data_IF_800234276342
#
_entry.id   IF_800234276342
#
_cell.length_a   1.000
_cell.length_b   1.000
_cell.length_c   1.000
_cell.angle_alpha   90.00
_cell.angle_beta   90.00
_cell.angle_gamma   90.00
#
_symmetry.space_group_name_H-M   'P 1'
#
loop_
_entity.id
_entity.type
_entity.pdbx_description
1 polymer ?
#
# COMPACT_ATOMS: atom_id res chain seq x y z
N UNK A 1 18.82 -1.28 24.60
CA UNK A 1 18.24 -2.84 24.79
C UNK A 1 18.44 -3.59 23.42
N UNK A 2 19.45 -4.80 24.36
CA UNK A 2 20.23 -5.60 22.73
C UNK A 2 18.16 -6.11 22.04
N UNK A 3 18.62 -7.26 21.14
CA UNK A 3 18.06 -7.67 20.48
C UNK A 3 16.88 -9.02 21.12
N UNK A 4 17.79 -9.25 21.96
CA UNK A 4 16.87 -10.21 22.97
C UNK A 4 15.95 -9.53 23.87
N UNK A 5 16.38 -8.62 24.60
CA UNK A 5 15.71 -8.00 25.50
C UNK A 5 14.55 -6.99 24.55
N UNK A 6 14.85 -6.69 23.16
CA UNK A 6 13.54 -6.19 22.54
C UNK A 6 12.70 -6.56 22.14
N UNK A 7 13.15 -8.14 21.88
CA UNK A 7 12.05 -9.19 21.70
C UNK A 7 11.23 -9.98 22.71
N UNK A 8 11.90 -9.59 24.27
CA UNK A 8 11.00 -10.11 25.10
C UNK A 8 10.20 -8.87 25.10
N UNK A 9 10.28 -7.52 25.63
CA UNK A 9 9.39 -6.59 25.69
C UNK A 9 8.74 -6.42 24.33
N UNK A 10 8.70 -6.68 23.17
CA UNK A 10 7.44 -6.37 22.05
C UNK A 10 6.57 -7.45 22.37
N UNK A 11 7.20 -8.76 22.52
CA UNK A 11 6.68 -9.64 23.13
C UNK A 11 5.28 -10.08 24.77
N UNK A 12 6.13 -9.07 25.78
CA UNK A 12 5.25 -8.64 26.64
C UNK A 12 4.50 -7.74 26.66
N UNK A 13 4.25 -6.58 25.63
CA UNK A 13 3.63 -5.64 25.50
C UNK A 13 2.33 -6.57 24.22
N UNK A 14 2.98 -6.75 23.36
CA UNK A 14 1.86 -7.77 22.46
C UNK A 14 0.79 -8.41 23.18
N UNK A 15 1.45 -9.39 24.33
CA UNK A 15 0.48 -10.13 25.01
C UNK A 15 -0.82 -9.24 25.72
N UNK A 16 -0.43 -8.17 26.11
CA UNK A 16 -0.52 -6.87 27.40
C UNK A 16 -2.14 -6.50 26.05
N UNK A 17 -1.61 -6.06 25.31
CA UNK A 17 -2.44 -4.95 24.67
C UNK A 17 -2.79 -5.11 23.19
N UNK A 18 -2.22 -5.96 22.39
CA UNK A 18 -3.01 -6.79 21.13
C UNK A 18 -4.34 -7.50 21.80
N UNK A 19 -5.73 -6.78 20.93
CA UNK A 19 -7.29 -7.14 20.87
C UNK A 19 -7.02 -8.79 20.78
N UNK A 20 -7.87 -9.23 21.47
CA UNK A 20 -8.37 -10.78 21.58
C UNK A 20 -10.05 -10.97 21.09
N UNK A 21 -10.38 -9.83 20.50
CA UNK A 21 -12.01 -10.06 19.73
C UNK A 21 -11.95 -9.85 18.72
N UNK A 22 -12.89 -10.17 17.35
CA UNK A 22 -13.01 -9.39 16.02
C UNK A 22 -13.58 -8.24 16.04
N UNK A 23 -13.08 -6.88 15.36
CA UNK A 23 -14.33 -6.15 15.61
C UNK A 23 -15.56 -5.65 15.06
N UNK A 24 -16.37 -5.06 15.48
CA UNK A 24 -17.57 -4.46 14.97
C UNK A 24 -17.40 -3.08 13.85
N UNK A 25 -17.64 -2.67 13.51
CA UNK A 25 -17.29 -1.70 11.85
C UNK A 25 -17.40 -0.28 12.73
N UNK A 26 -18.56 0.24 13.61
CA UNK A 26 -18.79 0.90 13.88
C UNK A 26 -17.56 1.92 14.77
N UNK A 27 -17.44 0.70 15.92
CA UNK A 27 -16.40 1.14 17.00
C UNK A 27 -14.47 0.92 16.45
N UNK A 28 -15.10 0.20 15.50
CA UNK A 28 -14.01 -0.46 15.08
C UNK A 28 -12.29 0.74 14.87
N UNK A 29 -12.54 1.91 14.50
CA UNK A 29 -11.94 3.02 14.08
C UNK A 29 -11.16 3.66 15.47
N UNK A 30 -11.93 3.96 16.21
CA UNK A 30 -12.00 4.70 17.52
C UNK A 30 -11.00 4.04 18.12
N UNK A 31 -11.12 2.50 18.47
CA UNK A 31 -10.40 1.45 19.05
C UNK A 31 -8.73 0.89 18.26
N UNK A 32 -9.14 1.33 16.95
CA UNK A 32 -7.80 1.51 15.80
C UNK A 32 -7.02 2.66 16.64
N UNK A 33 -7.57 3.98 16.58
CA UNK A 33 -6.95 5.25 16.82
C UNK A 33 -5.97 4.83 18.05
N UNK A 34 -6.76 4.54 19.01
CA UNK A 34 -6.31 4.11 20.71
C UNK A 34 -5.46 2.91 20.58
N UNK A 35 -5.06 2.00 19.82
CA UNK A 35 -4.71 0.75 19.55
C UNK A 35 -3.20 1.66 19.14
N UNK A 36 -3.56 2.58 18.23
CA UNK A 36 -2.45 2.59 17.14
C UNK A 36 -1.53 3.92 18.18
N UNK A 37 -2.16 4.53 18.72
CA UNK A 37 -1.69 5.17 20.02
C UNK A 37 -0.53 4.76 21.14
N UNK A 38 -1.46 3.50 21.61
CA UNK A 38 -0.74 2.58 22.63
C UNK A 38 0.95 2.32 21.79
N UNK A 39 0.43 1.74 20.82
CA UNK A 39 1.74 1.07 19.66
C UNK A 39 3.09 2.13 19.62
N UNK A 40 2.35 2.78 18.95
CA UNK A 40 3.49 4.62 18.75
C UNK A 40 4.60 4.58 20.54
N UNK A 41 3.73 5.32 21.61
CA UNK A 41 3.87 5.14 22.88
C UNK A 41 4.81 4.24 23.53
N UNK A 42 4.66 3.25 22.76
CA UNK A 42 5.24 1.96 23.24
C UNK A 42 6.62 1.83 22.25
N UNK A 43 6.76 2.77 21.36
CA UNK A 43 7.82 2.59 20.68
C UNK A 43 7.97 1.55 19.29
N UNK A 44 6.80 0.69 18.66
CA UNK A 44 6.34 0.25 18.12
C UNK A 44 5.67 0.63 16.73
N UNK A 45 5.48 1.41 16.38
CA UNK A 45 5.12 2.39 15.20
C UNK A 45 5.97 2.98 14.81
N UNK A 46 6.25 3.05 13.22
CA UNK A 46 7.68 4.05 13.16
C UNK A 46 9.53 3.52 13.21
N UNK A 47 9.31 1.81 13.69
CA UNK A 47 10.47 2.06 14.54
C UNK A 47 11.68 2.15 13.58
N UNK A 48 11.61 2.09 12.50
CA UNK A 48 12.60 2.85 11.58
C UNK A 48 12.93 4.09 10.88
N UNK A 49 12.00 4.95 11.04
CA UNK A 49 12.30 6.03 10.75
C UNK A 49 12.86 6.99 11.34
N UNK A 50 13.10 8.16 10.89
CA UNK A 50 14.21 9.33 11.88
C UNK A 50 13.35 9.82 13.07
N UNK A 51 14.15 9.90 14.26
CA UNK A 51 13.52 10.18 15.57
C UNK A 51 13.14 11.49 15.38
N UNK A 52 14.47 12.63 14.39
CA UNK A 52 14.13 13.96 14.38
C UNK A 52 12.37 14.26 13.46
N UNK A 53 11.76 13.23 12.80
CA UNK A 53 10.21 13.59 12.52
C UNK A 53 9.35 12.85 13.62
N UNK A 54 9.91 11.93 14.85
CA UNK A 54 8.93 11.13 15.46
C UNK A 54 9.04 10.23 15.50
N UNK A 55 9.57 8.96 14.71
CA UNK A 55 9.74 7.96 14.44
C UNK A 55 11.25 6.98 15.87
N UNK A 56 11.39 6.00 15.83
CA UNK A 56 11.74 5.32 16.53
C UNK A 56 13.47 5.55 16.63
N UNK A 57 13.57 5.31 15.62
CA UNK A 57 15.01 5.45 14.49
C UNK A 57 15.99 4.00 15.05
N UNK A 58 15.08 3.01 15.01
CA UNK A 58 15.94 1.64 15.25
C UNK A 58 16.16 1.30 14.42
N UNK A 59 16.50 0.09 14.02
CA UNK A 59 17.07 -0.80 12.67
C UNK A 59 16.18 -1.51 11.97
N UNK A 60 16.31 -2.18 10.64
CA UNK A 60 15.52 -3.33 10.23
C UNK A 60 15.67 -4.54 10.96
N UNK A 61 16.70 -4.64 11.89
CA UNK A 61 16.08 -6.01 12.86
C UNK A 61 15.35 -6.23 14.28
N UNK A 62 15.45 -4.64 14.28
CA UNK A 62 13.92 -4.48 15.65
C UNK A 62 12.78 -4.51 14.81
N UNK A 63 12.62 -4.17 13.75
CA UNK A 63 11.28 -4.03 12.81
C UNK A 63 11.07 -5.73 12.58
N UNK A 64 12.32 -6.07 12.21
CA UNK A 64 11.98 -7.79 11.80
C UNK A 64 11.35 -8.70 13.01
N UNK A 65 12.04 -8.44 14.00
CA UNK A 65 11.72 -9.03 15.79
C UNK A 65 10.32 -8.19 16.00
N UNK A 66 9.65 -6.89 15.79
CA UNK A 66 8.19 -6.96 16.27
C UNK A 66 7.66 -7.38 15.34
N UNK A 67 7.58 -7.71 13.72
CA UNK A 67 6.83 -8.44 12.32
C UNK A 67 7.33 -9.79 13.13
N UNK A 68 7.45 -10.65 13.76
CA UNK A 68 7.78 -11.96 14.00
C UNK A 68 6.88 -12.17 15.01
N UNK A 69 6.83 -11.17 16.25
CA UNK A 69 6.00 -11.23 17.51
C UNK A 69 4.55 -11.05 17.47
N UNK A 70 4.60 -10.37 16.40
CA UNK A 70 3.20 -9.74 16.00
C UNK A 70 2.58 -10.84 15.08
N UNK A 71 3.07 -11.73 14.70
CA UNK A 71 2.86 -12.33 13.61
C UNK A 71 1.44 -13.10 13.96
N UNK A 72 1.33 -13.72 14.96
CA UNK A 72 0.85 -14.35 15.01
C UNK A 72 -0.84 -13.55 16.16
N UNK A 73 -0.79 -12.72 15.78
CA UNK A 73 -2.32 -11.56 16.56
C UNK A 73 -2.88 -10.65 15.72
N UNK A 74 -3.70 -10.33 15.62
CA UNK A 74 -4.64 -9.82 14.49
C UNK A 74 -4.64 -8.18 15.16
N UNK A 75 -3.83 -7.20 14.48
CA UNK A 75 -3.43 -5.50 15.22
C UNK A 75 -5.11 -4.97 14.22
N UNK A 76 -5.32 -3.78 15.01
CA UNK A 76 -6.33 -3.29 14.16
C UNK A 76 -5.93 -2.09 13.11
N UNK A 77 -4.14 -2.10 12.38
CA UNK A 77 -3.71 -1.30 11.95
C UNK A 77 -3.85 -1.15 10.30
N UNK A 78 -4.45 -1.99 9.96
CA UNK A 78 -5.24 -1.87 8.81
C UNK A 78 -5.58 -0.11 7.63
N UNK A 79 -6.22 -0.28 8.81
CA UNK A 79 -7.09 0.93 8.55
C UNK A 79 -5.49 2.57 8.12
N UNK A 80 -4.51 2.23 9.00
CA UNK A 80 -3.33 3.18 8.66
C UNK A 80 -2.17 2.49 7.51
N UNK A 81 -2.31 1.66 7.01
CA UNK A 81 -1.26 0.92 6.32
C UNK A 81 -1.21 2.08 4.97
N UNK A 82 -2.22 2.78 4.37
CA UNK A 82 -1.69 3.45 3.31
C UNK A 82 -0.86 5.02 3.81
N UNK A 83 -0.82 5.36 5.48
CA UNK A 83 -0.60 6.13 5.86
C UNK A 83 0.86 5.72 6.39
N UNK A 84 0.83 4.77 6.76
CA UNK A 84 2.34 3.92 7.39
C UNK A 84 3.17 3.34 6.57
N UNK A 85 2.83 2.65 4.88
CA UNK A 85 2.97 1.90 3.96
C UNK A 85 4.03 2.72 3.15
N UNK A 86 3.20 3.70 2.72
CA UNK A 86 3.42 4.91 1.28
C UNK A 86 3.21 6.37 1.38
N UNK A 87 1.92 7.12 1.60
CA UNK A 87 2.10 8.31 1.94
C UNK A 87 3.31 9.28 3.20
N UNK A 88 3.10 8.67 4.27
CA UNK A 88 4.08 9.23 5.30
C UNK A 88 5.66 8.84 5.01
N UNK A 89 6.17 7.48 4.68
CA UNK A 89 7.55 7.43 3.60
C UNK A 89 7.97 8.46 2.84
N UNK A 90 6.85 8.90 2.18
CA UNK A 90 6.75 9.83 0.57
C UNK A 90 6.85 11.26 1.60
N UNK A 91 6.18 11.71 2.18
CA UNK A 91 6.62 12.91 3.26
C UNK A 91 7.61 12.97 3.74
N UNK A 92 8.04 11.84 4.83
CA UNK A 92 9.79 12.06 5.09
C UNK A 92 10.43 12.56 3.92
N UNK A 93 10.57 11.57 2.69
CA UNK A 93 11.75 11.82 1.94
C UNK A 93 11.55 12.77 0.91
N UNK A 94 10.41 13.34 0.58
CA UNK A 94 9.94 14.18 -0.43
C UNK A 94 9.40 15.96 0.06
N UNK A 95 8.76 15.77 1.29
CA UNK A 95 7.90 16.92 1.99
C UNK A 95 9.62 17.58 2.48
N UNK A 96 8.80 18.94 2.58
CA UNK A 96 9.55 20.17 3.34
C UNK A 96 9.85 19.67 4.92
N UNK A 97 10.44 20.77 5.37
CA UNK A 97 10.45 20.33 7.39
C UNK A 97 9.52 20.64 7.60
N UNK A 98 8.80 21.61 7.42
CA UNK A 98 7.56 21.85 8.03
C UNK A 98 6.60 20.56 7.81
N UNK A 99 6.63 20.18 6.35
CA UNK A 99 5.59 19.20 6.40
C UNK A 99 6.16 17.47 7.02
N UNK A 100 7.01 17.84 7.06
CA UNK A 100 7.24 16.30 7.97
C UNK A 100 7.16 16.87 9.44
N UNK A 101 7.30 17.76 10.08
CA UNK A 101 7.02 18.37 11.17
C UNK A 101 5.38 18.11 11.68
N UNK A 102 4.73 18.59 10.49
CA UNK A 102 3.28 18.57 11.27
C UNK A 102 2.80 17.79 11.13
N UNK A 103 3.07 16.48 9.88
CA UNK A 103 2.63 15.38 9.26
C UNK A 103 2.93 14.03 10.15
N UNK A 104 3.88 13.86 10.02
CA UNK A 104 4.97 12.44 10.45
C UNK A 104 4.50 12.49 11.57
N UNK A 105 4.38 12.82 12.87
CA UNK A 105 3.85 12.53 14.04
C UNK A 105 2.91 11.58 14.32
N UNK A 106 1.49 12.83 13.99
CA UNK A 106 0.42 12.26 14.14
C UNK A 106 -0.15 11.32 13.15
N UNK A 107 0.63 10.82 11.80
CA UNK A 107 0.31 10.34 11.17
C UNK A 107 1.06 8.40 11.81
N UNK A 108 2.24 8.60 12.66
CA UNK A 108 2.83 7.43 13.35
C UNK A 108 2.09 7.29 14.12
N UNK A 109 1.26 8.20 15.30
CA UNK A 109 0.66 7.61 16.39
C UNK A 109 -0.98 7.21 16.46
N UNK A 110 -1.21 7.52 14.35
CA UNK A 110 -2.44 6.96 14.03
C UNK A 110 -3.73 7.57 14.58
N UNK A 111 -3.44 9.06 14.97
CA UNK A 111 -4.31 10.17 15.07
C UNK A 111 -4.83 10.29 13.84
N UNK A 112 -4.46 11.14 12.59
CA UNK A 112 -4.54 11.11 11.17
C UNK A 112 -4.62 9.67 10.51
N UNK A 113 -5.62 9.43 9.79
CA UNK A 113 -5.89 8.65 8.42
C UNK A 113 -5.19 9.09 7.40
N UNK A 114 -4.67 8.42 6.41
CA UNK A 114 -4.59 8.89 4.73
C UNK A 114 -4.56 8.22 4.35
N UNK A 115 -4.72 8.71 2.79
CA UNK A 115 -5.31 8.02 1.62
C UNK A 115 -4.53 8.22 0.15
N UNK A 116 -4.27 7.50 -0.89
CA UNK A 116 -3.80 7.49 -2.02
C UNK A 116 -4.29 8.04 -3.17
N UNK A 117 -4.28 9.24 -3.66
CA UNK A 117 -5.27 9.30 -4.67
C UNK A 117 -4.54 9.53 -6.13
N UNK A 118 -4.32 8.46 -6.73
CA UNK A 118 -3.39 8.51 -7.89
C UNK A 118 -4.67 8.29 -8.95
N UNK A 119 -4.99 7.00 -8.69
CA UNK A 119 -5.87 5.99 -9.91
C UNK A 119 -7.02 7.01 -10.48
N UNK A 120 -7.92 7.05 -11.31
CA UNK A 120 -9.03 7.73 -12.14
C UNK A 120 -9.53 6.89 -12.90
N UNK A 121 -10.92 7.08 -13.10
CA UNK A 121 -11.41 6.17 -14.22
C UNK A 121 -10.72 5.60 -15.63
N UNK A 122 -10.45 6.76 -15.74
CA UNK A 122 -9.50 7.22 -16.78
C UNK A 122 -7.94 6.71 -16.91
N UNK A 123 -7.40 6.73 -16.22
CA UNK A 123 -5.99 6.12 -15.51
C UNK A 123 -5.95 5.65 -14.79
N UNK A 124 -5.52 4.11 -14.71
CA UNK A 124 -4.78 3.55 -14.04
C UNK A 124 -3.57 2.68 -13.62
N UNK A 125 -3.44 2.15 -14.98
CA UNK A 125 -1.84 1.73 -15.11
C UNK A 125 -1.20 2.80 -15.67
N UNK A 126 -1.50 3.62 -16.63
CA UNK A 126 -1.17 4.97 -17.57
C UNK A 126 -1.43 5.81 -16.88
N UNK A 127 -0.93 5.73 -15.11
CA UNK A 127 -1.36 7.00 -13.88
C UNK A 127 -1.02 8.33 -14.25
N UNK A 128 0.08 8.74 -14.97
CA UNK A 128 0.65 9.52 -15.52
C UNK A 128 -0.43 10.48 -16.93
N UNK A 129 -1.85 9.73 -16.84
CA UNK A 129 -2.92 10.37 -17.85
C UNK A 129 -3.78 10.99 -17.37
N UNK A 130 -3.26 10.92 -16.33
CA UNK A 130 -5.01 11.46 -14.96
C UNK A 130 -5.10 13.03 -15.44
N UNK A 131 -5.95 13.04 -15.00
CA UNK A 131 -7.05 14.59 -15.61
C UNK A 131 -7.82 15.30 -14.13
N UNK A 132 -7.51 14.68 -13.26
CA UNK A 132 -7.66 15.66 -11.95
C UNK A 132 -6.54 16.60 -11.75
N UNK A 133 -7.59 17.95 -11.80
CA UNK A 133 -6.65 19.46 -12.18
C UNK A 133 -6.40 20.33 -11.22
N UNK A 134 -5.05 21.05 -11.06
CA UNK A 134 -4.98 21.66 -10.05
C UNK A 134 -4.43 23.19 -10.63
N UNK A 135 -5.30 24.04 -10.52
CA UNK A 135 -5.69 25.53 -11.22
C UNK A 135 -4.65 26.50 -9.96
N UNK A 136 -3.95 27.44 -10.51
CA UNK A 136 -3.70 27.82 -9.10
C UNK A 136 -4.21 29.13 -9.30
N UNK A 137 -4.64 29.47 -8.21
CA UNK A 137 -5.59 31.02 -7.58
C UNK A 137 -4.57 31.36 -6.80
N UNK A 138 -4.17 32.45 -6.78
CA UNK A 138 -3.24 33.41 -5.53
C UNK A 138 -2.22 32.61 -5.27
N UNK A 139 -2.28 32.14 -3.66
CA UNK A 139 -1.36 31.34 -2.88
C UNK A 139 -1.90 30.49 -2.87
N UNK A 140 -3.43 29.90 -3.19
CA UNK A 140 -3.68 28.32 -3.00
C UNK A 140 -3.62 27.57 -4.77
N UNK A 141 -4.26 26.43 -4.64
CA UNK A 141 -4.64 25.96 -5.56
C UNK A 141 -5.86 25.13 -5.47
N UNK A 142 -7.37 25.35 -7.39
CA UNK A 142 -8.16 24.62 -6.75
C UNK A 142 -7.75 23.43 -7.70
N UNK A 143 -8.68 22.55 -6.78
CA UNK A 143 -8.50 21.15 -7.26
C UNK A 143 -9.76 20.90 -7.54
N UNK A 144 -10.14 19.92 -9.48
CA UNK A 144 -11.32 20.07 -9.82
C UNK A 144 -10.94 18.17 -10.42
N UNK A 145 -11.81 17.33 -10.21
CA UNK A 145 -11.89 15.84 -10.47
C UNK A 145 -12.18 14.81 -10.23
N UNK A 146 -11.81 13.63 -10.17
CA UNK A 146 -12.26 12.44 -9.94
C UNK A 146 -10.97 11.18 -9.69
N UNK A 147 -11.54 10.80 -8.07
CA UNK A 147 -10.83 10.15 -8.15
C UNK A 147 -11.34 8.26 -7.85
N UNK A 148 -10.67 7.14 -8.05
CA UNK A 148 -11.47 5.71 -7.82
C UNK A 148 -10.00 4.68 -7.43
N UNK A 149 -10.91 3.91 -6.67
CA UNK A 149 -9.85 2.32 -6.26
C UNK A 149 -9.02 3.32 -5.26
N UNK A 150 -9.49 4.28 -4.48
CA UNK A 150 -8.54 4.48 -2.69
C UNK A 150 -9.26 3.89 -1.95
N UNK A 151 -8.20 3.03 -1.39
CA UNK A 151 -8.52 2.39 -0.17
C UNK A 151 -9.00 3.29 1.04
N UNK A 152 -9.28 3.10 1.87
CA UNK A 152 -9.46 3.64 3.64
C UNK A 152 -9.93 4.90 3.62
N UNK A 153 -10.75 5.70 2.37
CA UNK A 153 -11.11 7.17 1.91
C UNK A 153 -11.75 7.50 2.50
N UNK A 154 -12.91 6.87 2.64
CA UNK A 154 -14.13 7.11 4.00
C UNK A 154 -13.73 7.12 5.40
N UNK A 155 -12.76 7.32 5.58
CA UNK A 155 -12.13 7.34 6.94
C UNK A 155 -11.19 7.94 7.01
N UNK A 156 -10.21 8.30 5.57
CA UNK A 156 -9.19 9.36 5.98
C UNK A 156 -8.89 10.84 6.31
N UNK A 157 -8.44 11.38 6.72
CA UNK A 157 -8.14 12.70 7.38
C UNK A 157 -7.34 13.47 6.31
N UNK A 158 -6.39 12.67 5.81
CA UNK A 158 -5.46 13.46 4.68
C UNK A 158 -5.36 12.66 3.61
N UNK A 159 -5.85 13.26 2.26
CA UNK A 159 -5.05 12.56 0.82
C UNK A 159 -3.52 13.33 0.07
N UNK A 160 -2.94 11.89 0.06
CA UNK A 160 -1.45 12.17 -1.15
C UNK A 160 -2.15 12.06 -2.67
N UNK A 161 -2.17 13.30 -2.89
CA UNK A 161 -3.30 13.65 -4.33
C UNK A 161 -2.25 13.89 -5.78
N UNK A 162 -2.33 13.09 -6.42
CA UNK A 162 -1.29 13.75 -7.73
C UNK A 162 -2.74 14.37 -8.73
N UNK A 163 -2.33 15.89 -9.16
CA UNK A 163 -2.82 16.52 -10.26
C UNK A 163 -1.81 17.02 -11.61
N UNK A 164 -3.04 17.20 -12.36
CA UNK A 164 -2.35 17.97 -13.46
C UNK A 164 -2.14 19.21 -13.10
N UNK A 165 -1.24 20.17 -13.62
CA UNK A 165 -0.98 21.66 -13.29
C UNK A 165 -0.60 22.37 -14.63
N UNK A 166 -0.22 21.31 -15.65
CA UNK A 166 0.48 21.87 -16.86
C UNK A 166 0.02 20.71 -17.87
N UNK A 167 -1.11 21.15 -19.12
CA UNK A 167 -1.40 20.70 -20.12
C UNK A 167 -0.24 20.53 -21.43
N UNK A 168 0.64 21.90 -21.54
CA UNK A 168 1.22 22.16 -22.57
C UNK A 168 2.26 21.17 -22.27
N UNK A 169 3.00 20.67 -21.37
CA UNK A 169 3.93 20.05 -21.68
C UNK A 169 3.37 18.21 -21.64
N UNK A 170 4.79 17.50 -22.21
CA UNK A 170 4.23 15.91 -21.64
C UNK A 170 4.07 15.52 -20.44
N UNK A 171 3.14 14.44 -20.53
CA UNK A 171 2.09 13.88 -19.07
C UNK A 171 3.37 13.50 -17.88
N UNK A 172 3.97 13.59 -17.83
CA UNK A 172 4.80 13.34 -16.25
C UNK A 172 5.49 14.87 -16.06
N UNK A 173 5.27 15.55 -17.03
CA UNK A 173 6.35 16.67 -16.62
C UNK A 173 5.23 17.98 -16.16
N UNK A 174 4.13 17.42 -16.27
CA UNK A 174 2.74 18.45 -16.03
C UNK A 174 2.17 17.93 -14.63
N UNK A 175 2.53 17.59 -13.50
CA UNK A 175 1.83 16.85 -12.83
C UNK A 175 2.66 17.66 -11.47
N UNK A 176 1.64 17.67 -10.47
CA UNK A 176 2.21 17.95 -9.15
C UNK A 176 1.60 17.55 -7.61
N UNK A 177 2.23 17.34 -6.78
CA UNK A 177 1.53 16.38 -5.50
C UNK A 177 1.33 17.08 -4.74
N UNK A 178 0.23 16.95 -3.94
CA UNK A 178 -0.67 17.92 -2.94
C UNK A 178 -0.71 17.06 -1.65
N UNK A 179 -1.10 17.20 -0.46
CA UNK A 179 -1.56 17.16 0.48
C UNK A 179 -2.82 18.12 0.53
N UNK A 180 -4.13 16.68 0.40
CA UNK A 180 -5.77 17.50 0.38
C UNK A 180 -6.19 17.03 1.92
N UNK A 181 -7.24 17.96 2.76
CA UNK A 181 -8.03 17.84 3.48
C UNK A 181 -8.91 16.84 3.04
N UNK A 182 -9.08 15.57 3.34
CA UNK A 182 -10.55 14.76 2.91
C UNK A 182 -12.15 15.42 3.70
N UNK A 183 -12.09 15.96 4.44
CA UNK A 183 -13.25 16.27 5.15
C UNK A 183 -13.39 17.41 4.72
N UNK A 184 -12.95 17.98 3.88
CA UNK A 184 -13.42 19.47 3.09
C UNK A 184 -14.69 19.09 2.40
N UNK A 185 -15.70 20.36 2.10
CA UNK A 185 -17.01 19.99 2.12
C UNK A 185 -16.89 19.87 0.64
N UNK A 186 -16.26 20.30 0.06
CA UNK A 186 -16.28 20.26 -1.53
C UNK A 186 -15.08 18.35 -1.82
N UNK A 187 -14.91 17.85 -0.98
CA UNK A 187 -14.74 16.41 -1.11
C UNK A 187 -15.96 15.54 -0.80
N UNK A 188 -16.11 14.54 -1.94
CA UNK A 188 -17.15 13.85 -1.67
C UNK A 188 -16.68 12.41 -2.12
N UNK A 189 -16.62 11.25 -0.69
CA UNK A 189 -16.47 10.15 -1.04
C UNK A 189 -17.33 9.21 -1.13
N UNK A 190 -17.34 8.26 -2.09
CA UNK A 190 -18.38 7.06 -2.46
C UNK A 190 -17.57 5.46 -2.27
N UNK A 191 -18.26 4.98 -1.14
CA UNK A 191 -17.55 3.58 -0.66
C UNK A 191 -18.20 2.55 -1.83
N UNK A 192 -17.33 1.73 -2.25
CA UNK A 192 -17.32 0.90 -3.75
C UNK A 192 -17.34 -0.40 -3.43
N UNK A 193 -18.81 -1.43 -3.41
CA UNK A 193 -18.76 -2.78 -2.53
C UNK A 193 -18.30 -3.49 -3.72
N UNK A 194 -17.14 -4.33 -3.22
CA UNK A 194 -15.89 -5.29 -4.33
C UNK A 194 -17.00 -6.51 -4.14
N UNK A 195 -16.15 -7.49 -4.75
CA UNK A 195 -17.03 -8.63 -4.65
C UNK A 195 -16.73 -9.50 -3.56
N UNK A 196 -15.89 -9.45 -2.37
CA UNK A 196 -15.66 -9.73 -1.20
C UNK A 196 -16.95 -9.28 -0.52
N UNK A 197 -17.66 -8.42 -1.20
CA UNK A 197 -18.98 -7.89 -0.71
C UNK A 197 -19.00 -6.49 0.48
N UNK A 198 -17.70 -6.37 0.88
CA UNK A 198 -17.41 -5.04 1.51
C UNK A 198 -17.10 -3.74 0.78
N UNK A 199 -16.74 -3.09 1.21
CA UNK A 199 -16.17 -1.64 0.12
C UNK A 199 -14.87 -1.06 1.16
N UNK A 200 -14.09 -2.45 0.29
CA UNK A 200 -12.56 -1.90 0.33
C UNK A 200 -12.27 -0.62 -0.07
N UNK A 201 -12.44 -0.13 -1.09
CA UNK A 201 -12.10 0.96 -1.88
C UNK A 201 -13.19 1.94 -1.94
N UNK A 202 -12.85 3.15 -2.50
CA UNK A 202 -14.10 4.07 -2.79
C UNK A 202 -14.09 4.66 -4.02
N UNK A 203 -15.02 5.59 -4.35
CA UNK A 203 -14.55 6.79 -5.40
C UNK A 203 -14.57 8.25 -4.99
N UNK A 204 -13.93 9.13 -5.37
CA UNK A 204 -13.90 10.38 -4.56
C UNK A 204 -13.69 11.47 -6.02
N UNK A 205 -14.66 12.72 -5.62
CA UNK A 205 -15.11 13.78 -6.23
C UNK A 205 -14.42 14.74 -5.72
N UNK A 206 -13.53 15.42 -6.38
CA UNK A 206 -13.36 16.90 -5.77
C UNK A 206 -14.31 18.50 -6.60
N UNK A 207 -14.60 19.04 -5.91
CA UNK A 207 -15.66 20.11 -6.42
C UNK A 207 -15.06 21.20 -5.50
N UNK A 208 -13.79 22.33 -6.57
CA UNK A 208 -13.50 23.67 -6.22
C UNK A 208 -12.97 23.12 -5.17
N UNK A 209 -12.06 22.13 -4.36
CA UNK A 209 -11.30 22.48 -3.45
C UNK A 209 -9.97 23.13 -3.27
N UNK A 210 -9.81 24.22 -2.26
CA UNK A 210 -8.42 24.82 -2.14
C UNK A 210 -8.13 24.03 -1.11
N UNK A 211 -6.24 24.31 -1.87
CA UNK A 211 -5.14 23.65 -1.08
C UNK A 211 -4.12 24.99 -1.37
N UNK A 212 -3.79 25.38 0.31
CA UNK A 212 -2.52 26.21 0.33
C UNK A 212 -1.52 25.74 -0.43
N UNK A 213 -0.50 26.29 -1.24
CA UNK A 213 1.02 26.02 -1.74
C UNK A 213 1.72 25.46 -0.61
N UNK A 214 1.99 25.64 0.60
CA UNK A 214 2.20 24.70 1.72
C UNK A 214 2.28 23.44 1.65
N UNK A 215 1.24 23.29 1.31
CA UNK A 215 0.75 21.77 1.07
C UNK A 215 0.97 21.08 0.00
N UNK A 216 1.47 21.85 -0.91
CA UNK A 216 2.49 21.07 -2.18
C UNK A 216 3.65 19.84 -1.58
N UNK A 217 3.64 18.74 -2.49
CA UNK A 217 5.32 18.28 -1.98
C UNK A 217 6.11 18.15 -3.31
N UNK A 218 6.89 18.61 -3.14
CA UNK A 218 8.03 19.26 -4.15
C UNK A 218 7.60 20.36 -4.90
N UNK A 219 8.57 19.83 -5.91
CA UNK A 219 8.48 21.20 -7.19
C UNK A 219 6.99 20.89 -8.20
N UNK A 220 6.20 22.41 -8.32
CA UNK A 220 5.08 22.43 -9.26
C UNK A 220 5.39 21.91 -10.52
N UNK A 221 4.86 20.96 -10.91
CA UNK A 221 5.66 20.18 -12.12
C UNK A 221 6.47 19.01 -12.25
N UNK A 222 6.79 18.80 -11.26
CA UNK A 222 7.53 17.73 -10.45
C UNK A 222 7.22 16.33 -10.08
N UNK A 223 5.60 16.72 -9.90
CA UNK A 223 4.76 15.48 -8.62
C UNK A 223 5.27 14.40 -9.28
N UNK A 224 5.56 14.03 -10.45
CA UNK A 224 5.84 12.21 -11.06
C UNK A 224 6.80 12.13 -10.51
N UNK A 225 7.95 12.89 -9.88
CA UNK A 225 9.19 12.40 -8.63
C UNK A 225 8.64 11.95 -7.65
N UNK A 226 8.09 12.44 -7.15
CA UNK A 226 7.15 12.22 -5.59
C UNK A 226 6.60 11.19 -5.96
N UNK A 227 5.68 11.21 -6.88
CA UNK A 227 4.82 9.87 -7.07
C UNK A 227 5.46 8.21 -7.16
N UNK A 228 6.38 8.50 -8.23
CA UNK A 228 7.48 7.41 -8.10
C UNK A 228 8.52 7.15 -6.88
N UNK A 229 8.18 7.97 -5.94
CA UNK A 229 8.59 7.79 -4.88
C UNK A 229 7.76 6.85 -4.11
N UNK A 230 6.49 7.14 -3.47
CA UNK A 230 5.32 6.71 -3.05
C UNK A 230 4.99 5.26 -3.68
N UNK A 231 5.24 5.33 -4.74
CA UNK A 231 4.93 3.61 -5.54
C UNK A 231 6.17 2.65 -5.23
N UNK A 232 7.46 3.11 -4.96
CA UNK A 232 8.51 2.95 -4.18
C UNK A 232 8.31 2.15 -3.15
N UNK A 233 7.52 2.55 -1.99
CA UNK A 233 7.29 2.61 -1.01
C UNK A 233 6.34 1.93 -1.17
N UNK A 234 4.99 1.75 -1.93
CA UNK A 234 3.96 0.78 -1.73
C UNK A 234 4.53 -0.46 -2.16
N UNK A 235 5.44 -0.76 -3.12
CA UNK A 235 5.82 -1.88 -3.55
C UNK A 235 6.41 -2.75 -2.39
N UNK A 236 7.23 -2.09 -1.52
CA UNK A 236 8.03 -2.99 -0.28
C UNK A 236 6.75 -3.04 0.51
N UNK A 237 5.83 -1.66 0.96
CA UNK A 237 5.10 -2.12 1.70
C UNK A 237 4.24 -3.46 1.63
N UNK A 238 3.66 -3.46 0.06
CA UNK A 238 2.97 -4.67 0.29
C UNK A 238 3.65 -5.50 0.14
N UNK A 239 5.04 -5.93 -0.25
CA UNK A 239 5.91 -7.19 -0.37
C UNK A 239 6.26 -7.40 1.41
N UNK A 240 6.33 -6.55 2.07
CA UNK A 240 6.38 -6.60 3.48
C UNK A 240 5.05 -6.80 4.35
N UNK A 241 4.29 -6.41 3.91
CA UNK A 241 3.16 -6.64 4.74
C UNK A 241 2.85 -5.56 5.56
N UNK A 242 3.36 -4.46 5.43
CA UNK A 242 3.14 -3.43 6.52
C UNK A 242 2.07 -2.56 6.91
N UNK A 243 1.49 -2.36 8.17
CA UNK A 243 0.30 -2.53 8.27
C UNK A 243 -0.58 -3.20 8.76
N UNK A 244 -0.47 -4.26 8.04
CA UNK A 244 -1.91 -5.47 7.52
C UNK A 244 -1.88 -6.06 9.02
N UNK A 245 -1.70 -6.03 9.75
CA UNK A 245 -1.96 -6.28 11.31
C UNK A 245 -1.59 -7.52 12.05
N UNK A 246 -0.38 -8.36 11.33
CA UNK A 246 -0.44 -10.00 11.27
C UNK A 246 -1.62 -10.73 10.90
N UNK A 247 -1.24 -11.66 10.54
CA UNK A 247 -2.16 -12.70 9.56
C UNK A 247 -2.45 -14.08 10.43
N UNK A 248 -2.63 -13.92 11.36
CA UNK A 248 -3.19 -15.96 12.34
C UNK A 248 -3.32 -16.44 11.82
N UNK A 249 -4.72 -15.94 10.98
CA UNK A 249 -5.98 -16.75 10.62
C UNK A 249 -5.76 -16.68 8.96
N UNK A 250 -4.78 -16.54 8.06
CA UNK A 250 -4.91 -16.39 6.79
C UNK A 250 -5.05 -18.17 6.17
N UNK A 251 -6.49 -18.54 5.78
CA UNK A 251 -7.01 -19.60 5.40
C UNK A 251 -6.70 -20.38 4.11
N UNK A 252 -5.70 -19.55 3.47
CA UNK A 252 -5.15 -20.01 2.52
C UNK A 252 -4.03 -20.01 2.58
N UNK A 253 -3.16 -20.15 3.67
CA UNK A 253 -2.08 -20.58 3.77
C UNK A 253 -1.40 -21.81 3.99
N UNK A 254 0.09 -22.26 4.08
CA UNK A 254 0.55 -23.76 4.04
C UNK A 254 -0.06 -24.35 4.87
N UNK A 255 0.34 -23.95 6.14
CA UNK A 255 -0.34 -24.24 7.55
C UNK A 255 -1.91 -24.45 7.60
N UNK A 256 -2.55 -23.62 7.27
CA UNK A 256 -4.21 -23.66 7.21
C UNK A 256 -4.51 -24.62 5.94
N UNK A 257 -3.84 -25.01 5.56
CA UNK A 257 -4.44 -25.76 4.33
C UNK A 257 -4.06 -27.47 4.24
N UNK A 258 -2.60 -27.22 4.93
CA UNK A 258 -1.94 -28.83 5.00
C UNK A 258 -2.95 -29.16 6.79
N UNK A 259 -3.75 -28.65 7.69
CA UNK A 259 -4.46 -29.06 8.20
C UNK A 259 -6.01 -29.28 8.06
N UNK A 260 -6.48 -28.63 7.08
CA UNK A 260 -7.64 -28.19 6.49
C UNK A 260 -7.83 -29.76 5.84
N UNK A 261 -7.02 -30.21 5.17
CA UNK A 261 -6.26 -31.56 3.53
C UNK A 261 -6.28 -33.18 4.02
N UNK A 262 -6.71 -33.67 3.68
CA UNK A 262 -5.84 -35.22 3.85
C UNK A 262 -4.75 -35.60 2.59
N UNK A 263 -3.70 -35.20 3.59
CA UNK A 263 -1.72 -35.00 3.13
C UNK A 263 -1.36 -36.55 3.49
N UNK A 264 -2.41 -37.77 3.09
CA UNK A 264 -2.15 -39.21 2.80
C UNK A 264 -2.07 -39.25 1.33
N UNK A 265 -3.35 -38.60 1.04
CA UNK A 265 -3.12 -38.33 -0.65
C UNK A 265 -1.65 -37.69 -1.45
N UNK A 266 -1.14 -38.48 -2.33
CA UNK A 266 0.37 -38.70 -3.20
C UNK A 266 0.18 -36.88 -4.32
N UNK A 267 -1.11 -36.67 -4.75
CA UNK A 267 -1.39 -35.29 -5.41
C UNK A 267 -1.59 -34.46 -4.69
N UNK A 268 -2.31 -34.15 -3.44
CA UNK A 268 -2.41 -33.06 -2.46
C UNK A 268 -1.25 -33.00 -1.46
N UNK A 269 -0.63 -33.88 -1.51
CA UNK A 269 1.07 -33.57 -0.48
C UNK A 269 1.58 -32.92 -1.84
N UNK A 270 1.91 -33.24 -3.98
CA UNK A 270 2.62 -32.72 -4.09
C UNK A 270 2.35 -31.42 -4.47
N UNK A 271 1.25 -31.08 -4.69
CA UNK A 271 0.36 -29.63 -4.48
C UNK A 271 0.82 -28.63 -3.48
N UNK A 272 0.99 -29.12 -2.24
CA UNK A 272 0.79 -28.30 -1.09
C UNK A 272 2.54 -28.55 -1.03
N UNK A 273 3.62 -29.33 -1.44
CA UNK A 273 4.95 -29.16 -1.69
C UNK A 273 4.95 -27.78 -3.10
N UNK A 274 4.17 -27.76 -4.01
CA UNK A 274 4.37 -26.83 -4.67
C UNK A 274 4.37 -25.58 -3.87
N UNK A 275 3.02 -25.63 -3.51
CA UNK A 275 3.01 -24.18 -2.69
C UNK A 275 3.80 -23.92 -1.53
N UNK A 276 4.17 -24.81 -0.63
CA UNK A 276 5.84 -24.62 0.03
C UNK A 276 6.83 -23.62 -0.94
N UNK A 277 7.44 -24.93 -1.67
CA UNK A 277 8.54 -23.82 -2.75
C UNK A 277 8.30 -22.74 -3.04
N UNK A 278 7.23 -22.23 -3.72
CA UNK A 278 7.19 -21.19 -4.38
C UNK A 278 6.94 -20.04 -2.88
N UNK A 279 6.50 -20.42 -1.62
CA UNK A 279 6.42 -19.19 -0.48
C UNK A 279 7.54 -19.58 -0.20
N UNK A 280 8.60 -20.92 -0.01
CA UNK A 280 10.31 -20.48 0.65
C UNK A 280 10.98 -19.60 -0.70
N UNK A 281 10.70 -19.39 -1.76
CA UNK A 281 11.09 -18.57 -2.81
C UNK A 281 11.11 -17.42 -2.34
N UNK A 282 10.23 -17.40 -2.24
CA UNK A 282 9.53 -15.65 -2.28
C UNK A 282 10.50 -14.95 -0.29
N UNK A 283 10.17 -16.10 0.56
CA UNK A 283 10.71 -15.26 1.41
C UNK A 283 12.08 -15.39 1.40
N UNK A 284 13.33 -16.31 0.87
CA UNK A 284 14.49 -16.17 0.45
C UNK A 284 15.04 -15.33 -0.73
N UNK A 285 14.35 -14.59 -1.45
CA UNK A 285 14.40 -13.25 -2.45
C UNK A 285 14.28 -12.38 -1.25
N UNK A 286 12.86 -12.32 -0.82
CA UNK A 286 12.77 -10.81 0.42
C UNK A 286 13.96 -10.81 1.34
N UNK A 287 14.65 -11.60 1.54
CA UNK A 287 15.54 -12.26 2.20
C UNK A 287 17.07 -11.31 1.88
N UNK A 288 17.49 -11.85 0.58
CA UNK A 288 18.50 -11.27 -0.45
C UNK A 288 17.77 -9.78 -0.60
N UNK A 289 16.77 -9.14 -0.56
CA UNK A 289 16.82 -7.55 -0.82
C UNK A 289 17.47 -6.79 0.47
N UNK A 290 16.41 -7.47 1.39
CA UNK A 290 16.75 -6.52 2.58
C UNK A 290 18.37 -6.71 2.72
N UNK A 291 19.16 -7.97 3.04
CA UNK A 291 20.55 -7.77 3.16
C UNK A 291 21.33 -7.16 1.93
N UNK A 292 20.84 -7.19 0.48
CA UNK A 292 21.31 -6.01 0.04
C UNK A 292 21.28 -4.73 0.29
N UNK A 293 19.79 -4.07 0.50
CA UNK A 293 19.62 -2.77 1.11
C UNK A 293 20.54 -2.96 2.65
N UNK A 294 20.54 -3.70 3.09
CA UNK A 294 21.74 -3.16 4.50
C UNK A 294 23.05 -2.87 3.77
N UNK A 295 23.58 -3.86 2.64
CA UNK A 295 24.70 -3.23 2.02
C UNK A 295 24.97 -1.76 1.27
N UNK A 296 23.90 -1.45 1.40
CA UNK A 296 24.22 0.02 0.89
C UNK A 296 23.16 -0.22 -0.75
N UNK A 297 22.80 -1.03 -0.82
CA UNK A 297 22.38 -1.42 -2.51
C UNK A 297 20.60 -0.96 -2.77
N UNK A 298 20.59 0.03 -2.82
CA UNK A 298 19.31 -0.17 -3.42
C UNK A 298 18.20 -1.15 -4.31
N UNK A 299 16.95 -1.38 -3.63
CA UNK A 299 16.17 -2.26 -4.30
C UNK A 299 15.64 -1.89 -5.43
N UNK A 300 15.59 -0.51 -5.80
CA UNK A 300 14.91 -0.52 -7.37
C UNK A 300 14.14 -1.17 -7.68
N UNK A 301 14.08 -1.40 -9.23
CA UNK A 301 13.34 -2.36 -10.21
C UNK A 301 13.06 -3.39 -9.26
N UNK A 302 14.36 -4.06 -8.76
CA UNK A 302 13.96 -5.59 -8.19
C UNK A 302 12.84 -5.84 -7.30
N UNK A 303 12.04 -4.92 -6.40
CA UNK A 303 11.49 -4.85 -5.58
C UNK A 303 10.04 -4.90 -6.59
N UNK A 304 9.90 -4.62 -7.75
CA UNK A 304 8.79 -4.99 -8.37
C UNK A 304 8.60 -6.93 -8.77
N UNK A 305 9.82 -6.92 -8.94
CA UNK A 305 9.96 -8.50 -8.62
C UNK A 305 9.17 -9.45 -7.75
N UNK A 306 9.75 -8.84 -6.17
CA UNK A 306 9.09 -9.54 -5.50
C UNK A 306 7.41 -9.09 -5.15
N UNK A 307 7.13 -7.92 -5.61
CA UNK A 307 5.58 -7.81 -5.68
C UNK A 307 5.22 -8.31 -6.87
N UNK A 308 5.50 -9.27 -8.01
CA UNK A 308 5.23 -10.07 -8.94
C UNK A 308 4.95 -11.33 -8.00
N UNK A 309 6.17 -11.81 -7.49
CA UNK A 309 6.42 -13.33 -6.94
C UNK A 309 4.49 -13.49 -5.64
N UNK A 310 5.00 -12.48 -5.20
CA UNK A 310 3.44 -12.48 -3.93
C UNK A 310 2.29 -12.34 -4.89
N UNK A 311 2.33 -11.83 -6.07
CA UNK A 311 0.90 -11.66 -6.45
C UNK A 311 0.99 -12.99 -6.88
N UNK A 312 1.58 -13.82 -7.93
CA UNK A 312 1.50 -14.91 -8.00
C UNK A 312 0.82 -15.86 -7.70
N UNK A 313 2.05 -15.87 -6.49
CA UNK A 313 1.93 -16.75 -4.94
C UNK A 313 0.59 -16.83 -4.43
N UNK A 314 0.17 -15.55 -4.14
CA UNK A 314 -1.57 -15.26 -3.97
C UNK A 314 -2.74 -15.58 -4.71
N UNK A 315 -2.28 -15.52 -5.93
CA UNK A 315 -3.36 -15.98 -6.56
C UNK A 315 -3.77 -17.70 -6.99
N UNK A 316 -2.43 -18.15 -7.22
CA UNK A 316 -1.59 -19.78 -7.28
C UNK A 316 -2.55 -20.53 -5.12
N UNK A 317 -2.43 -19.83 -4.20
CA UNK A 317 -2.52 -20.25 -3.31
C UNK A 317 -4.38 -20.01 -3.38
N UNK A 318 -5.12 -18.93 -3.82
CA UNK A 318 -6.85 -19.04 -3.76
C UNK A 318 -6.92 -20.33 -4.62
N UNK A 319 -6.54 -20.67 -5.92
CA UNK A 319 -7.37 -21.20 -6.59
C UNK A 319 -6.55 -22.43 -6.44
N UNK A 320 -5.56 -22.95 -5.59
CA UNK A 320 -5.21 -24.20 -5.40
C UNK A 320 -5.66 -24.66 -4.22
N UNK A 321 -6.41 -23.91 -2.99
CA UNK A 321 -7.33 -23.66 -2.14
C UNK A 321 -8.51 -23.96 -2.39
N UNK A 322 -9.16 -23.54 -3.96
CA UNK A 322 -10.57 -23.71 -4.10
C UNK A 322 -10.58 -25.26 -4.71
N UNK A 323 -9.17 -25.58 -5.65
CA UNK A 323 -9.31 -27.05 -6.40
C UNK A 323 -9.57 -28.08 -5.41
N UNK A 324 -8.49 -27.62 -4.16
CA UNK A 324 -8.08 -28.93 -3.10
C UNK A 324 -9.33 -29.36 -1.72
N UNK A 325 -10.08 -27.71 -1.28
CA UNK A 325 -10.54 -28.10 -0.57
C UNK A 325 -12.00 -28.80 -1.53
N UNK A 326 -12.79 -27.74 -2.57
CA UNK A 326 -13.74 -27.99 -3.55
C UNK A 326 -14.59 -26.84 -3.26
N UNK A 327 -15.91 -27.48 -4.07
CA UNK A 327 -17.00 -26.04 -4.36
C UNK A 327 -17.50 -25.09 -3.61
N UNK A 328 -17.75 -25.95 -2.11
CA UNK A 328 -18.18 -25.40 -0.87
C UNK A 328 -16.98 -23.85 -0.73
N UNK A 329 -15.86 -23.45 -1.00
CA UNK A 329 -15.90 -22.22 -0.87
C UNK A 329 -16.14 -21.30 -2.15
N UNK A 330 -16.86 -21.68 -2.41
CA UNK A 330 -17.85 -20.49 -3.44
C UNK A 330 -18.61 -20.19 -2.47
N UNK A 331 -19.13 -20.43 -1.27
CA UNK A 331 -20.22 -19.70 -0.98
C UNK A 331 -19.80 -18.64 -0.01
N UNK A 332 -20.62 -17.58 0.22
CA UNK A 332 -20.44 -16.84 0.32
C UNK A 332 -19.36 -16.38 2.11
N UNK A 333 -19.79 -17.36 3.18
CA UNK A 333 -20.29 -17.63 4.56
C UNK A 333 -18.60 -18.87 4.95
N UNK A 334 -18.33 -19.00 3.75
CA UNK A 334 -16.66 -20.28 3.76
C UNK A 334 -15.72 -19.03 4.33
N UNK A 335 -14.71 -19.53 5.01
CA UNK A 335 -13.74 -18.90 5.60
C UNK A 335 -13.16 -18.31 4.09
N UNK A 336 -12.47 -19.02 3.71
CA UNK A 336 -11.78 -19.33 1.91
C UNK A 336 -12.11 -18.51 1.17
N UNK A 337 -13.80 -17.89 1.26
CA UNK A 337 -14.58 -17.09 0.27
C UNK A 337 -13.70 -15.73 0.21
N UNK A 338 -13.40 -15.46 0.89
CA UNK A 338 -12.71 -13.57 1.13
C UNK A 338 -11.33 -13.73 0.32
N UNK A 339 -10.45 -14.94 0.65
CA UNK A 339 -9.57 -14.89 0.29
C UNK A 339 -9.25 -15.07 -1.47
N UNK A 340 -10.01 -15.92 -2.08
CA UNK A 340 -10.54 -16.38 -2.79
C UNK A 340 -11.01 -15.19 -3.76
N UNK A 341 -11.91 -14.21 -3.24
CA UNK A 341 -12.25 -13.16 -3.99
C UNK A 341 -11.56 -12.17 -4.02
N UNK A 342 -10.72 -11.80 -3.12
CA UNK A 342 -9.43 -10.95 -2.73
C UNK A 342 -8.53 -11.06 -3.96
N UNK A 343 -8.20 -12.29 -4.29
CA UNK A 343 -6.53 -12.68 -5.19
C UNK A 343 -6.30 -11.71 -6.04
N UNK A 344 -7.28 -12.26 -6.89
CA UNK A 344 -7.16 -11.27 -8.03
C UNK A 344 -6.83 -9.61 -7.69
N UNK A 345 -7.11 -9.13 -7.01
CA UNK A 345 -6.99 -7.39 -6.76
C UNK A 345 -5.11 -7.43 -6.61
N UNK A 346 -4.43 -8.52 -5.94
CA UNK A 346 -3.06 -8.61 -6.02
C UNK A 346 -2.41 -8.58 -6.97
N UNK A 347 -2.87 -9.26 -8.23
CA UNK A 347 -2.39 -8.79 -9.62
C UNK A 347 -2.70 -7.48 -9.84
N UNK A 348 -3.29 -6.90 -9.24
CA UNK A 348 -3.86 -5.33 -10.19
C UNK A 348 -3.02 -4.02 -9.33
N UNK A 349 -3.39 -4.28 -7.96
CA UNK A 349 -3.10 -3.10 -7.32
C UNK A 349 -1.38 -2.59 -6.88
N UNK A 350 -0.41 -1.78 -6.75
CA UNK A 350 0.55 -1.25 -6.80
C UNK A 350 1.46 -1.99 -8.00
N UNK A 351 0.24 -1.66 -8.83
CA UNK A 351 0.97 -1.94 -10.91
C UNK A 351 0.31 -3.51 -11.10
N UNK A 352 -0.01 -3.25 -12.02
CA UNK A 352 -0.80 -4.71 -12.31
C UNK A 352 0.81 -5.79 -12.83
N UNK A 353 0.70 -7.18 -12.84
CA UNK A 353 1.67 -7.74 -13.32
C UNK A 353 2.48 -7.61 -14.32
N UNK A 354 1.94 -7.19 -15.24
CA UNK A 354 2.48 -6.85 -16.89
C UNK A 354 3.10 -5.77 -16.89
N UNK A 355 2.70 -4.79 -16.03
CA UNK A 355 3.97 -3.77 -15.52
C UNK A 355 5.05 -4.07 -14.48
N UNK A 356 4.67 -4.63 -13.86
CA UNK A 356 5.99 -5.60 -13.11
C UNK A 356 6.89 -6.61 -14.09
N UNK A 357 6.24 -7.18 -14.99
CA UNK A 357 7.87 -7.66 -15.80
C UNK A 357 7.77 -6.80 -16.94
N UNK A 358 7.42 -5.74 -17.47
CA UNK A 358 7.69 -4.71 -18.22
C UNK A 358 9.01 -4.03 -17.26
N UNK A 359 8.84 -3.60 -16.34
CA UNK A 359 9.62 -2.97 -15.27
C UNK A 359 10.89 -3.81 -15.12
N UNK A 360 10.86 -5.44 -14.94
CA UNK A 360 11.69 -6.01 -15.15
C UNK A 360 12.38 -6.17 -16.01
N UNK A 361 11.67 -6.64 -17.24
CA UNK A 361 12.76 -6.45 -18.51
C UNK A 361 13.63 -5.33 -18.96
N UNK A 362 12.89 -4.26 -18.48
CA UNK A 362 13.69 -2.92 -18.63
C UNK A 362 14.86 -2.97 -17.31
N UNK A 363 14.58 -2.79 -16.55
CA UNK A 363 15.24 -2.29 -15.74
C UNK A 363 16.04 -3.33 -15.03
N UNK A 364 15.89 -4.24 -15.23
CA UNK A 364 16.77 -5.46 -14.24
C UNK A 364 17.39 -6.33 -15.11
N UNK A 365 16.70 -6.53 -16.38
CA UNK A 365 17.61 -7.50 -17.68
C UNK A 365 18.17 -6.42 -18.24
N UNK A 366 17.99 -5.29 -18.87
CA UNK A 366 18.48 -4.71 -19.60
C UNK A 366 17.80 -4.61 -20.97
N UNK A 367 16.66 -5.03 -21.34
CA UNK A 367 15.64 -5.47 -22.85
C UNK A 367 15.47 -4.03 -23.31
N UNK A 368 14.99 -3.78 -24.69
CA UNK A 368 14.80 -3.05 -24.81
C UNK A 368 12.96 -2.92 -24.51
N UNK A 369 13.05 -1.43 -23.85
CA UNK A 369 12.00 -1.22 -23.87
C UNK A 369 10.65 -1.42 -24.83
N UNK A 370 9.27 -1.24 -24.75
CA UNK A 370 8.16 -0.93 -25.99
C UNK A 370 8.40 0.37 -26.37
N UNK A 371 8.24 0.78 -27.87
CA UNK A 371 8.14 1.86 -28.27
C UNK A 371 7.39 2.71 -27.88
N UNK A 372 7.49 3.93 -27.38
CA UNK A 372 6.56 4.90 -26.64
C UNK A 372 6.57 5.99 -27.84
N UNK A 373 5.02 6.31 -28.85
CA UNK A 373 4.68 7.46 -29.29
C UNK A 373 4.20 8.99 -28.57
N UNK A 374 3.85 8.73 -27.56
CA UNK A 374 3.39 9.28 -26.62
C UNK A 374 4.36 10.60 -25.80
N UNK A 375 5.87 10.05 -25.82
CA UNK A 375 7.09 10.37 -24.57
C UNK A 375 7.22 12.03 -24.77
N UNK A 376 6.72 12.91 -26.03
CA UNK A 376 7.28 14.00 -25.86
C UNK A 376 5.79 14.86 -26.47
N UNK A 377 4.94 14.16 -26.62
CA UNK A 377 3.28 15.11 -27.25
C UNK A 377 2.89 15.98 -25.64
N UNK A 378 2.69 17.20 -26.17
CA UNK A 378 2.00 17.58 -25.21
C UNK A 378 1.10 17.23 -24.72
N UNK A 379 0.18 17.11 -23.47
CA UNK A 379 -0.70 16.29 -22.53
C UNK A 379 -1.95 16.77 -23.74
N UNK A 380 -1.93 18.04 -23.79
CA UNK A 380 -3.60 18.57 -24.25
C UNK A 380 -3.52 17.70 -25.73
N UNK A 381 -2.46 17.64 -26.26
CA UNK A 381 -2.50 17.06 -27.64
C UNK A 381 -2.40 15.28 -27.74
N UNK A 382 -2.33 14.67 -26.94
CA UNK A 382 -2.37 13.30 -26.52
C UNK A 382 -3.87 13.34 -26.83
N UNK A 383 -4.56 11.81 -27.17
CA UNK A 383 -5.88 11.29 -27.06
C UNK A 383 -5.62 9.78 -26.38
N UNK A 384 -5.73 10.27 -24.72
CA UNK A 384 -5.81 9.27 -23.61
C UNK A 384 -6.54 9.76 -23.08
N UNK A 385 -7.29 8.08 -22.56
CA UNK A 385 -8.65 8.09 -21.72
C UNK A 385 -10.08 8.40 -22.32
N UNK A 386 -10.37 9.14 -21.11
CA UNK A 386 -11.98 10.07 -21.29
C UNK A 386 -11.97 11.18 -21.43
N UNK A 387 -11.04 11.56 -22.64
CA UNK A 387 -10.44 13.01 -22.14
C UNK A 387 -12.12 13.02 -23.70
N UNK A 388 -12.75 14.29 -23.36
CA UNK A 388 -13.95 14.74 -24.35
C UNK A 388 -13.14 15.36 -25.43
#
# INVERSE_FOLDING_TARGET
>A
MNLAEYRRAAGEWLRENAPTDDYPEADGIARAKEFMAKLYDAGYSGITWPKQWGGQGLTQAEDRIFAEEARDYTLPTYIFSIGLGMTGPTIVDRGSDAQRERFVRPLLRGEEVWCQLFSEPGAGSDVASLQTKAERDGDHWIINGQKVWTSVAHYADWGLLLARTDVDVPKHKGLTMYVIDMRHPGVTVRPLRDMSGRANFNEIFFDNVPIPDEHRVGEVNDGWSVAVTTLLHERLSISAGVGMGGQKDNPASLSALRQALDTSDPLVRDELVELHIRSRALALFNQRLAQETKAGIFPGARGSAAKLLLAELTVFQADLATRLVGPETALADHPLARAISMAPGMALGGGTNEIMRNIVGDRVLGLPPEPRVDKNVPFKDLKVGTQA
#
